data_IF_337137393333
#
_entry.id   IF_337137393333
#
_cell.length_a   1.000
_cell.length_b   1.000
_cell.length_c   1.000
_cell.angle_alpha   90.00
_cell.angle_beta   90.00
_cell.angle_gamma   90.00
#
_symmetry.space_group_name_H-M   'P 1'
#
loop_
_entity.id
_entity.type
_entity.pdbx_description
1 polymer ?
#
# COMPACT_ATOMS: atom_id res chain seq x y z
N UNK A 1 -42.32 22.18 -69.97
CA UNK A 1 -42.02 21.31 -71.21
C UNK A 1 -41.01 21.77 -71.39
N UNK A 2 -39.69 21.06 -70.77
CA UNK A 2 -38.00 20.96 -71.36
C UNK A 2 -37.71 19.60 -70.25
N UNK A 3 -36.90 19.62 -70.79
CA UNK A 3 -36.69 18.10 -70.12
C UNK A 3 -34.66 18.07 -70.18
N UNK A 4 -33.84 17.29 -68.95
CA UNK A 4 -32.29 17.18 -69.25
C UNK A 4 -31.79 18.21 -69.11
N UNK A 5 -30.39 18.10 -68.92
CA UNK A 5 -29.48 17.04 -68.19
C UNK A 5 -28.35 17.84 -68.16
N UNK A 6 -26.82 17.63 -67.39
CA UNK A 6 -26.46 16.53 -66.27
C UNK A 6 -25.45 16.97 -65.55
N UNK A 7 -24.85 16.17 -64.20
CA UNK A 7 -24.22 15.97 -63.59
C UNK A 7 -23.43 16.94 -62.85
N UNK A 8 -23.24 16.84 -61.54
CA UNK A 8 -22.08 17.44 -60.65
C UNK A 8 -20.70 16.92 -60.93
N UNK A 9 -19.47 18.11 -60.73
CA UNK A 9 -18.10 17.14 -61.00
C UNK A 9 -17.65 18.57 -60.25
N UNK A 10 -17.46 18.00 -58.75
CA UNK A 10 -16.57 19.05 -58.10
C UNK A 10 -15.06 18.45 -57.92
N UNK A 11 -13.94 18.96 -58.26
CA UNK A 11 -12.64 18.71 -58.02
C UNK A 11 -12.69 18.94 -56.33
N UNK A 12 -12.57 17.70 -55.79
CA UNK A 12 -11.25 18.09 -54.15
C UNK A 12 -10.31 17.76 -54.57
N UNK A 13 -9.08 19.05 -54.27
CA UNK A 13 -7.76 18.80 -54.49
C UNK A 13 -7.10 17.75 -52.99
N UNK A 14 -6.31 16.73 -53.81
CA UNK A 14 -5.52 15.83 -52.26
C UNK A 14 -4.42 16.96 -52.24
N UNK A 15 -4.51 17.00 -50.86
CA UNK A 15 -3.47 18.13 -49.84
C UNK A 15 -2.78 16.93 -49.40
N UNK A 16 -1.44 16.45 -49.89
CA UNK A 16 -0.28 15.23 -50.05
C UNK A 16 -0.05 16.11 -48.34
N UNK A 17 -0.26 15.91 -47.33
CA UNK A 17 0.06 15.64 -45.92
C UNK A 17 1.36 14.30 -45.80
N UNK A 18 2.41 14.74 -45.85
CA UNK A 18 3.34 13.59 -45.04
C UNK A 18 3.06 13.45 -43.54
N UNK A 19 1.94 12.62 -42.61
CA UNK A 19 2.32 12.42 -41.73
C UNK A 19 3.56 11.46 -41.11
N UNK A 20 4.38 12.23 -40.87
CA UNK A 20 5.79 11.61 -39.87
C UNK A 20 5.02 10.88 -38.64
N UNK A 21 5.03 9.35 -38.54
CA UNK A 21 4.71 8.47 -37.45
C UNK A 21 6.14 8.82 -36.61
N UNK A 22 5.88 9.69 -35.58
CA UNK A 22 6.74 9.76 -34.73
C UNK A 22 6.38 8.47 -33.45
N UNK A 23 7.06 7.00 -33.87
CA UNK A 23 7.17 6.02 -32.32
C UNK A 23 8.63 6.36 -32.20
N UNK A 24 9.17 7.37 -31.44
CA UNK A 24 10.71 6.84 -30.17
C UNK A 24 10.08 7.29 -28.93
N UNK A 25 9.26 6.48 -27.94
CA UNK A 25 9.26 7.09 -26.71
C UNK A 25 10.12 6.29 -25.82
N UNK A 26 9.26 5.17 -26.07
CA UNK A 26 9.17 3.87 -25.45
C UNK A 26 10.60 3.02 -25.06
N UNK A 27 11.05 3.53 -26.34
CA UNK A 27 12.18 2.26 -26.50
C UNK A 27 13.43 3.17 -26.36
N UNK A 28 13.48 4.66 -25.96
CA UNK A 28 14.20 5.40 -25.68
C UNK A 28 14.86 5.08 -24.10
N UNK A 29 13.28 5.66 -23.27
CA UNK A 29 13.96 5.10 -21.85
C UNK A 29 14.48 3.70 -21.45
N UNK A 30 14.17 3.08 -22.10
CA UNK A 30 14.20 1.63 -22.16
C UNK A 30 16.21 1.31 -21.88
N UNK A 31 16.66 2.16 -22.78
CA UNK A 31 18.02 2.35 -23.46
C UNK A 31 18.77 3.15 -22.33
N UNK A 32 18.10 4.27 -21.89
CA UNK A 32 18.74 4.75 -20.83
C UNK A 32 18.78 4.21 -18.95
N UNK A 33 18.17 3.60 -19.09
CA UNK A 33 17.72 2.73 -17.33
C UNK A 33 18.42 1.76 -17.84
N UNK A 34 19.46 1.09 -19.05
CA UNK A 34 20.32 0.72 -19.15
C UNK A 34 22.22 0.69 -18.29
N UNK A 35 21.86 1.94 -18.79
CA UNK A 35 23.37 2.74 -17.95
C UNK A 35 23.47 2.94 -16.61
N UNK A 36 22.21 3.25 -15.84
CA UNK A 36 22.00 3.66 -14.66
C UNK A 36 22.23 2.66 -13.38
N UNK A 37 23.16 1.45 -13.66
CA UNK A 37 23.18 0.16 -13.12
C UNK A 37 24.51 0.04 -11.98
N UNK A 38 24.77 1.12 -11.46
CA UNK A 38 25.87 1.85 -10.45
C UNK A 38 25.51 2.04 -9.25
N UNK A 39 25.10 1.48 -8.26
CA UNK A 39 24.92 1.49 -6.70
C UNK A 39 23.18 2.34 -6.66
N UNK A 40 22.50 1.66 -5.85
CA UNK A 40 21.37 1.97 -5.04
C UNK A 40 20.66 2.52 -5.86
N UNK A 41 19.81 1.39 -6.51
CA UNK A 41 18.65 0.95 -7.43
C UNK A 41 17.87 2.12 -7.39
N UNK A 42 17.82 2.94 -8.61
CA UNK A 42 16.84 4.06 -8.40
C UNK A 42 15.60 3.94 -8.35
N UNK A 43 14.56 4.07 -7.90
CA UNK A 43 13.23 3.85 -8.03
C UNK A 43 12.67 4.88 -9.37
N UNK A 44 11.98 3.58 -9.87
CA UNK A 44 10.98 4.77 -11.11
C UNK A 44 11.06 6.00 -10.92
N UNK A 45 10.84 7.14 -11.23
CA UNK A 45 10.04 8.48 -10.78
C UNK A 45 8.16 8.29 -10.87
N UNK A 46 7.84 8.91 -10.30
CA UNK A 46 5.96 8.82 -10.98
C UNK A 46 6.08 9.53 -12.39
N UNK A 47 5.22 9.33 -12.79
CA UNK A 47 3.74 8.23 -12.49
C UNK A 47 4.75 6.90 -13.45
N UNK A 48 5.99 6.66 -13.17
CA UNK A 48 6.45 5.41 -13.95
C UNK A 48 6.46 4.33 -12.80
N UNK A 49 6.17 4.44 -11.57
CA UNK A 49 6.22 3.37 -10.33
C UNK A 49 4.86 3.22 -9.87
N UNK A 50 4.59 2.39 -8.82
CA UNK A 50 3.61 2.37 -8.46
C UNK A 50 3.55 2.42 -6.91
N UNK A 51 2.40 2.72 -6.43
CA UNK A 51 0.90 2.78 -6.78
C UNK A 51 0.75 4.99 -7.39
N UNK A 52 1.89 5.46 -7.89
CA UNK A 52 1.55 6.59 -8.18
C UNK A 52 0.34 6.71 -9.06
N UNK A 53 -0.11 8.13 -8.88
CA UNK A 53 -1.87 8.44 -9.61
C UNK A 53 -1.82 8.42 -10.87
N UNK A 54 -0.62 8.41 -12.21
CA UNK A 54 -0.85 8.19 -12.89
C UNK A 54 0.08 6.67 -13.62
N UNK A 55 -0.20 5.84 -12.95
CA UNK A 55 0.51 4.36 -12.90
C UNK A 55 -0.14 3.80 -13.71
N UNK A 56 0.12 3.16 -15.17
CA UNK A 56 -0.40 2.28 -15.87
C UNK A 56 -0.28 0.78 -15.52
N UNK A 57 -1.06 -0.19 -14.93
CA UNK A 57 -0.96 -1.59 -14.49
C UNK A 57 -0.79 -2.01 -16.09
N UNK A 58 0.49 -3.10 -16.16
CA UNK A 58 0.71 -3.26 -17.77
C UNK A 58 -0.12 -4.61 -17.74
N UNK A 59 -0.49 -5.10 -18.96
CA UNK A 59 -1.47 -6.12 -19.92
C UNK A 59 -0.50 -7.37 -19.35
N UNK A 60 0.70 -7.49 -19.06
CA UNK A 60 1.39 -8.62 -18.95
C UNK A 60 2.29 -8.41 -17.50
N UNK A 61 2.37 -9.26 -16.41
CA UNK A 61 2.91 -9.06 -15.53
C UNK A 61 4.40 -9.31 -15.68
N UNK A 62 5.57 -8.48 -15.08
CA UNK A 62 6.53 -8.58 -14.63
C UNK A 62 6.88 -9.49 -14.66
N UNK A 63 8.31 -9.86 -14.36
CA UNK A 63 9.15 -10.94 -13.97
C UNK A 63 9.14 -11.12 -12.25
N UNK A 64 9.82 -9.63 -11.82
CA UNK A 64 10.05 -9.14 -10.41
C UNK A 64 9.21 -7.77 -10.50
N UNK A 65 9.26 -7.56 -8.52
CA UNK A 65 9.03 -6.10 -8.67
C UNK A 65 10.12 -5.34 -7.66
N UNK A 66 11.25 -5.37 -8.53
CA UNK A 66 12.25 -4.68 -8.68
C UNK A 66 12.50 -3.08 -8.36
N UNK A 67 11.93 -2.97 -9.92
CA UNK A 67 11.71 -1.43 -10.57
C UNK A 67 10.14 -1.34 -10.12
N UNK A 68 9.39 -1.89 -9.18
CA UNK A 68 7.78 -1.70 -9.46
C UNK A 68 7.57 -0.43 -9.11
N UNK A 69 8.03 -0.42 -7.14
CA UNK A 69 7.85 0.31 -6.86
C UNK A 69 7.95 1.83 -6.50
N UNK A 70 7.29 2.87 -5.96
CA UNK A 70 7.74 4.19 -5.89
C UNK A 70 8.73 4.42 -4.81
N UNK A 71 9.83 5.11 -4.83
CA UNK A 71 10.57 5.25 -3.56
C UNK A 71 10.15 5.85 -2.21
N UNK A 72 9.84 5.24 -1.30
CA UNK A 72 9.02 5.36 -0.34
C UNK A 72 9.41 7.25 0.71
N UNK A 73 10.39 8.23 0.12
CA UNK A 73 10.28 9.18 0.64
C UNK A 73 9.13 10.23 -0.53
N UNK A 74 9.06 10.23 -1.41
CA UNK A 74 7.64 10.43 -2.15
C UNK A 74 6.42 10.19 -1.87
N UNK A 75 5.76 9.57 -0.56
CA UNK A 75 4.64 9.14 0.00
C UNK A 75 4.25 9.46 1.13
N UNK A 76 3.99 10.89 0.91
CA UNK A 76 3.85 11.70 2.42
C UNK A 76 2.30 12.77 2.18
N UNK A 77 1.63 12.81 3.09
CA UNK A 77 0.76 13.26 3.37
C UNK A 77 -0.50 11.98 3.52
N UNK A 78 -2.13 12.16 2.62
CA UNK A 78 -2.82 11.29 3.02
C UNK A 78 -2.42 10.47 1.69
N UNK A 79 -2.44 9.13 2.08
CA UNK A 79 -2.32 8.43 0.97
C UNK A 79 -3.46 6.89 0.78
N UNK A 80 -4.06 7.27 1.62
CA UNK A 80 -5.05 5.89 2.01
C UNK A 80 -6.03 6.08 2.86
N UNK A 81 -6.68 4.60 2.48
CA UNK A 81 -7.75 4.37 3.78
C UNK A 81 -7.48 2.90 4.42
N UNK A 82 -8.36 2.82 5.85
CA UNK A 82 -8.58 1.57 6.41
C UNK A 82 -9.79 1.29 6.11
N UNK A 83 -9.28 -0.21 5.96
CA UNK A 83 -10.95 -0.67 5.06
C UNK A 83 -11.45 -2.00 5.50
N UNK A 84 -12.11 -2.07 5.95
CA UNK A 84 -13.01 -3.42 6.91
C UNK A 84 -13.42 -4.71 6.15
N UNK A 85 -13.41 -5.71 6.16
CA UNK A 85 -13.79 -7.00 5.02
C UNK A 85 -14.55 -7.92 5.98
N UNK A 86 -15.20 -7.84 7.26
CA UNK A 86 -15.86 -8.97 8.11
C UNK A 86 -16.98 -8.52 7.59
N UNK A 87 -17.69 -7.48 6.68
CA UNK A 87 -18.90 -7.97 6.12
C UNK A 87 -19.09 -8.93 4.52
N UNK A 88 -18.05 -9.13 4.36
CA UNK A 88 -17.68 -10.37 3.62
C UNK A 88 -18.17 -9.69 1.90
N UNK A 89 -17.73 -8.55 1.64
CA UNK A 89 -18.04 -7.99 0.23
C UNK A 89 -17.77 -8.68 -0.77
N UNK A 90 -18.26 -8.76 -1.55
CA UNK A 90 -18.47 -9.40 -3.12
C UNK A 90 -17.13 -9.35 -3.93
N UNK A 91 -16.99 -9.71 -5.09
CA UNK A 91 -15.87 -8.99 -5.91
C UNK A 91 -16.30 -8.21 -6.19
N UNK A 92 -17.34 -7.63 -6.97
CA UNK A 92 -17.95 -6.28 -7.59
C UNK A 92 -17.93 -5.16 -6.31
N UNK A 93 -18.60 -5.52 -5.56
CA UNK A 93 -18.48 -4.56 -4.53
C UNK A 93 -16.78 -3.89 -4.18
N UNK A 94 -16.00 -5.04 -3.65
CA UNK A 94 -14.54 -4.53 -3.76
C UNK A 94 -14.16 -4.01 -4.68
N UNK A 95 -14.47 -4.35 -6.09
CA UNK A 95 -13.95 -3.50 -6.94
C UNK A 95 -14.36 -2.04 -7.17
N UNK A 96 -15.58 -1.80 -6.50
CA UNK A 96 -16.46 -0.59 -6.20
C UNK A 96 -15.86 0.83 -5.69
N UNK A 97 -15.98 -0.18 -4.45
CA UNK A 97 -15.44 0.97 -3.13
C UNK A 97 -13.90 1.09 -3.52
N UNK A 98 -13.27 0.09 -3.83
CA UNK A 98 -11.60 0.61 -4.41
C UNK A 98 -11.19 1.46 -5.86
N UNK A 99 -12.55 1.23 -6.49
CA UNK A 99 -11.91 2.50 -7.50
C UNK A 99 -12.67 3.47 -6.86
N UNK A 100 -14.02 3.70 -6.06
CA UNK A 100 -13.66 5.46 -5.32
C UNK A 100 -12.90 5.82 -4.34
N UNK A 101 -12.02 4.77 -3.38
CA UNK A 101 -11.09 5.51 -2.96
C UNK A 101 -10.25 6.05 -3.89
N UNK A 102 -10.05 4.89 -5.23
CA UNK A 102 -8.85 5.33 -5.90
C UNK A 102 -9.15 6.68 -6.51
N UNK A 103 -10.24 6.85 -7.52
CA UNK A 103 -10.82 8.22 -8.44
C UNK A 103 -11.30 9.40 -8.04
N UNK A 104 -12.34 9.04 -6.64
CA UNK A 104 -12.75 10.10 -5.97
C UNK A 104 -11.37 10.71 -4.73
N UNK A 105 -10.74 10.21 -4.07
CA UNK A 105 -10.03 10.33 -3.16
C UNK A 105 -8.45 10.51 -3.74
N UNK A 106 -7.96 10.65 -4.42
CA UNK A 106 -6.95 10.10 -5.68
C UNK A 106 -5.77 9.13 -3.99
N UNK A 107 -6.53 8.20 -3.51
CA UNK A 107 -5.58 7.21 -3.05
C UNK A 107 -4.89 6.43 -4.02
N UNK A 108 -3.65 5.90 -2.66
CA UNK A 108 -2.50 5.03 -2.71
C UNK A 108 -2.60 3.46 -2.99
N UNK A 109 -3.43 3.79 -1.57
CA UNK A 109 -3.43 2.64 -0.61
C UNK A 109 -4.43 2.12 -0.25
N UNK A 110 -4.71 0.75 0.43
CA UNK A 110 -5.79 0.83 1.08
C UNK A 110 -4.95 -0.21 2.40
N UNK A 111 -5.30 0.26 3.71
CA UNK A 111 -5.29 -0.74 4.38
C UNK A 111 -6.16 -1.78 5.35
N UNK A 112 -6.04 -3.07 5.48
CA UNK A 112 -6.90 -3.83 5.87
C UNK A 112 -6.58 -4.18 7.06
N UNK A 113 -8.33 -4.06 7.99
CA UNK A 113 -8.32 -4.23 8.77
C UNK A 113 -8.23 -5.87 9.41
N UNK A 114 -8.78 -6.42 9.00
CA UNK A 114 -8.71 -7.72 9.15
C UNK A 114 -8.70 -8.77 7.58
N UNK A 115 -8.31 -9.83 7.27
CA UNK A 115 -8.05 -10.71 6.18
C UNK A 115 -9.11 -11.90 6.62
N UNK A 116 -10.03 -12.03 5.78
CA UNK A 116 -11.01 -13.37 5.91
C UNK A 116 -10.41 -14.55 4.58
N UNK A 117 -10.51 -15.35 4.86
CA UNK A 117 -9.58 -16.86 4.10
C UNK A 117 -10.00 -16.29 2.58
N UNK A 118 -10.99 -16.41 2.87
CA UNK A 118 -11.60 -16.29 0.93
C UNK A 118 -11.58 -15.23 0.54
N UNK A 119 -11.35 -13.96 0.63
CA UNK A 119 -11.38 -12.29 0.43
C UNK A 119 -10.27 -11.97 -0.39
N UNK A 120 -8.69 -13.05 0.00
CA UNK A 120 -7.52 -12.64 -0.05
C UNK A 120 -7.12 -12.22 -1.30
N UNK A 121 -7.70 -13.72 -2.58
CA UNK A 121 -7.27 -13.21 -3.83
C UNK A 121 -8.62 -11.89 -4.67
N UNK A 122 -9.54 -12.18 -4.24
CA UNK A 122 -10.67 -11.15 -4.51
C UNK A 122 -9.66 -9.59 -4.41
N UNK A 123 -9.61 -9.46 -3.45
CA UNK A 123 -9.00 -7.95 -2.41
C UNK A 123 -7.48 -7.41 -3.55
N UNK A 124 -6.79 -9.04 -3.59
CA UNK A 124 -5.37 -8.36 -4.74
C UNK A 124 -5.62 -8.10 -6.23
N UNK A 125 -7.31 -8.79 -6.53
CA UNK A 125 -7.28 -8.33 -8.09
C UNK A 125 -8.01 -7.04 -8.35
N UNK A 126 -8.94 -6.72 -7.09
CA UNK A 126 -9.76 -5.74 -7.03
C UNK A 126 -8.96 -4.40 -6.52
N UNK A 127 -7.74 -4.64 -6.34
CA UNK A 127 -6.80 -3.49 -5.62
C UNK A 127 -5.61 -3.45 -7.11
N UNK A 128 -5.33 -4.83 -8.00
CA UNK A 128 -4.72 -4.55 -9.24
C UNK A 128 -5.63 -3.97 -10.29
N UNK A 129 -6.92 -4.26 -10.16
CA UNK A 129 -7.38 -3.46 -11.47
C UNK A 129 -8.22 -2.09 -11.14
N UNK A 130 -7.87 -1.29 -9.82
CA UNK A 130 -8.30 0.05 -9.52
C UNK A 130 -6.85 0.50 -9.05
N UNK A 131 -5.99 -0.07 -9.26
CA UNK A 131 -4.02 0.37 -9.57
C UNK A 131 -3.46 1.26 -7.59
N UNK A 132 -4.44 0.50 -6.86
CA UNK A 132 -4.23 0.45 -5.39
C UNK A 132 -3.28 -0.39 -4.70
N UNK A 133 -2.41 0.47 -3.82
CA UNK A 133 -1.35 -1.12 -3.61
C UNK A 133 -2.40 -1.61 -1.99
N UNK A 134 -1.89 -2.28 -1.22
CA UNK A 134 -2.29 -3.31 -0.23
C UNK A 134 -1.48 -3.28 1.11
N UNK A 135 -1.95 -2.73 2.28
CA UNK A 135 -1.35 -2.99 3.45
C UNK A 135 -1.94 -3.96 4.06
N UNK A 136 -1.57 -5.30 3.91
CA UNK A 136 -2.56 -6.63 4.42
C UNK A 136 -2.18 -6.87 5.97
N UNK A 137 -3.33 -7.13 6.50
CA UNK A 137 -2.90 -7.43 8.06
C UNK A 137 -3.03 -9.38 8.31
N UNK A 138 -2.33 -9.12 9.40
CA UNK A 138 -2.30 -10.98 10.28
C UNK A 138 -3.57 -10.59 11.46
N UNK A 139 -4.35 -10.77 11.47
CA UNK A 139 -5.43 -10.36 12.44
C UNK A 139 -5.25 -11.06 13.67
N UNK A 140 -4.69 -10.62 14.85
CA UNK A 140 -4.50 -11.55 16.30
C UNK A 140 -6.05 -11.77 16.59
N UNK A 141 -6.86 -10.91 16.92
CA UNK A 141 -7.64 -10.92 17.93
C UNK A 141 -7.68 -10.76 18.75
N UNK A 142 -9.09 -10.11 19.99
CA UNK A 142 -8.97 -10.42 21.17
C UNK A 142 -9.02 -10.98 21.91
N UNK A 143 -9.14 -12.50 21.85
CA UNK A 143 -9.39 -13.72 22.94
C UNK A 143 -8.39 -14.66 23.30
N UNK A 144 -7.21 -14.03 23.06
CA UNK A 144 -5.86 -14.89 23.38
C UNK A 144 -5.46 -15.97 22.72
N UNK A 145 -6.24 -16.25 21.70
CA UNK A 145 -6.50 -17.72 20.64
C UNK A 145 -5.20 -17.75 19.68
N UNK A 146 -4.68 -19.04 19.23
CA UNK A 146 -4.12 -19.07 18.22
C UNK A 146 -4.55 -18.85 16.95
N UNK A 147 -5.69 -18.76 17.26
CA UNK A 147 -6.26 -18.84 15.89
C UNK A 147 -5.48 -17.82 14.34
N UNK A 148 -4.68 -16.53 14.90
CA UNK A 148 -4.10 -16.16 14.21
C UNK A 148 -2.82 -16.79 13.61
N UNK A 149 -2.72 -17.72 13.73
CA UNK A 149 -1.48 -18.76 13.04
C UNK A 149 -1.99 -19.00 11.64
N UNK A 150 -3.18 -19.79 11.88
CA UNK A 150 -4.34 -20.07 11.14
C UNK A 150 -4.51 -18.86 9.57
N UNK A 151 -4.94 -17.66 10.26
CA UNK A 151 -4.54 -16.27 9.36
C UNK A 151 -3.50 -16.13 8.77
N UNK A 152 -2.73 -15.92 9.40
CA UNK A 152 -0.94 -15.34 8.81
C UNK A 152 -0.78 -16.58 7.86
N UNK A 153 -0.89 -18.12 8.39
CA UNK A 153 -0.59 -19.25 7.36
C UNK A 153 -1.40 -19.50 5.58
N UNK A 154 -3.31 -18.62 6.11
CA UNK A 154 -3.95 -18.74 4.99
C UNK A 154 -3.65 -17.65 4.07
N UNK A 155 -3.36 -16.29 4.77
CA UNK A 155 -2.44 -15.34 4.29
C UNK A 155 -1.56 -15.09 3.38
N UNK A 156 -0.16 -16.41 4.03
CA UNK A 156 1.00 -16.33 3.11
C UNK A 156 0.45 -17.03 2.15
N UNK A 157 0.15 -18.29 2.26
CA UNK A 157 -0.54 -19.43 1.29
C UNK A 157 -1.27 -18.35 -0.33
N UNK A 158 -2.34 -17.57 -0.22
CA UNK A 158 -2.42 -16.47 -0.84
C UNK A 158 -1.50 -15.94 -1.34
N UNK A 159 -0.66 -14.99 -0.40
CA UNK A 159 0.50 -14.36 -1.32
C UNK A 159 1.27 -15.28 -2.25
N UNK A 160 1.11 -16.21 -1.87
CA UNK A 160 2.39 -17.12 -2.78
C UNK A 160 1.73 -17.54 -3.82
N UNK A 161 0.80 -17.97 -3.64
CA UNK A 161 -0.29 -18.69 -4.81
C UNK A 161 -0.81 -17.56 -6.26
N UNK A 162 -1.08 -15.95 -5.48
CA UNK A 162 -1.75 -15.46 -6.60
C UNK A 162 -0.12 -14.72 -7.04
N UNK A 163 0.13 -14.55 -8.44
CA UNK A 163 0.91 -13.85 -9.11
C UNK A 163 1.51 -12.37 -9.12
N UNK A 164 -0.46 -12.08 -8.73
CA UNK A 164 -0.20 -10.24 -8.63
C UNK A 164 0.03 -9.96 -7.26
N UNK A 165 -0.01 -10.88 -5.96
CA UNK A 165 -0.08 -10.20 -4.66
C UNK A 165 1.38 -9.75 -4.89
N UNK A 166 2.06 -9.99 -5.05
CA UNK A 166 3.68 -9.49 -4.86
C UNK A 166 3.77 -7.80 -5.50
N UNK A 167 3.07 -7.52 -6.32
CA UNK A 167 2.49 -6.22 -7.52
C UNK A 167 1.95 -4.98 -6.37
N UNK A 168 1.24 -5.83 -5.38
CA UNK A 168 -0.18 -5.12 -4.78
C UNK A 168 0.08 -4.91 -3.08
N UNK A 169 0.39 -6.11 -2.51
CA UNK A 169 1.04 -6.07 -0.96
C UNK A 169 1.75 -5.19 -1.17
N UNK A 170 1.88 -3.97 -0.07
CA UNK A 170 3.25 -2.85 0.29
C UNK A 170 3.57 -3.15 1.22
N UNK A 171 3.12 -4.56 1.89
CA UNK A 171 3.86 -4.90 3.61
C UNK A 171 2.49 -5.61 4.26
N UNK A 172 3.34 -6.51 4.81
CA UNK A 172 2.21 -7.42 5.76
C UNK A 172 2.58 -6.61 6.97
N UNK A 173 1.36 -6.55 7.75
CA UNK A 173 1.29 -5.86 9.31
C UNK A 173 1.07 -7.07 10.21
N UNK A 174 2.02 -7.65 11.04
CA UNK A 174 2.07 -8.82 12.00
C UNK A 174 1.24 -8.15 13.20
N UNK A 175 -0.11 -7.97 13.09
CA UNK A 175 -1.26 -7.17 14.14
C UNK A 175 -0.87 -5.79 13.92
N UNK A 176 -2.50 -5.46 14.61
CA UNK A 176 -2.75 -3.82 15.22
C UNK A 176 -2.86 -3.96 16.34
N UNK A 177 -2.16 -3.10 17.33
CA UNK A 177 -2.32 -2.96 18.57
C UNK A 177 -1.83 -4.29 18.99
N UNK A 178 -0.66 -5.25 18.68
CA UNK A 178 -0.52 -6.65 19.16
C UNK A 178 0.24 -6.73 20.87
N UNK A 179 1.06 -5.40 20.84
CA UNK A 179 2.01 -5.36 22.22
C UNK A 179 1.19 -3.99 22.74
N UNK A 180 -0.09 -3.36 22.11
CA UNK A 180 -0.99 -2.67 23.54
C UNK A 180 -1.69 -3.32 24.23
N UNK A 181 -2.21 -4.66 23.23
CA UNK A 181 -3.18 -5.86 23.94
C UNK A 181 -2.72 -6.45 24.69
N UNK A 182 -1.08 -7.07 24.93
CA UNK A 182 -0.20 -7.80 25.71
C UNK A 182 -0.53 -9.40 24.93
N UNK A 183 -0.36 -9.44 23.52
CA UNK A 183 -1.12 -10.59 22.88
C UNK A 183 0.21 -11.69 22.88
N UNK A 184 1.52 -10.54 22.22
CA UNK A 184 2.32 -11.73 22.68
C UNK A 184 3.68 -10.88 23.45
N UNK A 185 4.62 -11.66 23.95
CA UNK A 185 5.56 -11.23 24.68
C UNK A 185 6.48 -10.35 23.78
N UNK A 186 7.16 -9.11 23.49
CA UNK A 186 7.77 -8.56 22.51
C UNK A 186 8.99 -9.26 22.22
N UNK A 187 9.84 -10.21 22.46
CA UNK A 187 10.61 -11.08 21.61
C UNK A 187 9.88 -12.06 21.23
N UNK A 188 9.03 -12.26 21.24
CA UNK A 188 8.20 -13.99 20.36
C UNK A 188 7.58 -12.66 19.37
N UNK A 189 6.98 -11.89 19.47
CA UNK A 189 6.59 -10.45 18.49
C UNK A 189 7.83 -10.77 17.51
N UNK A 190 8.76 -10.11 17.81
CA UNK A 190 9.90 -10.07 17.12
C UNK A 190 10.45 -11.45 15.88
N UNK A 191 10.44 -12.30 16.90
CA UNK A 191 10.61 -13.85 16.30
C UNK A 191 9.74 -14.11 15.31
N UNK A 192 8.63 -13.82 15.38
CA UNK A 192 7.38 -13.76 14.54
C UNK A 192 7.67 -13.22 13.00
N UNK A 193 7.90 -11.79 13.07
CA UNK A 193 8.14 -10.72 12.41
C UNK A 193 9.53 -11.13 11.30
N UNK A 194 10.55 -12.00 11.56
CA UNK A 194 11.59 -12.33 11.44
C UNK A 194 11.25 -13.33 10.65
N UNK A 195 10.40 -13.96 10.93
CA UNK A 195 9.86 -15.55 10.56
C UNK A 195 9.23 -15.43 9.05
N UNK A 196 8.24 -14.31 9.44
CA UNK A 196 7.31 -13.28 8.42
C UNK A 196 8.25 -13.12 7.24
N UNK A 197 9.25 -11.82 7.63
CA UNK A 197 9.76 -12.04 6.75
C UNK A 197 11.01 -12.73 6.20
N UNK A 198 11.02 -14.22 6.32
CA UNK A 198 11.91 -15.19 5.62
C UNK A 198 11.38 -15.71 4.84
N UNK A 199 10.01 -16.11 4.88
CA UNK A 199 8.72 -16.23 4.26
C UNK A 199 8.45 -15.57 2.67
N UNK A 200 8.52 -14.24 3.37
CA UNK A 200 7.84 -13.75 2.32
C UNK A 200 9.10 -13.16 1.16
N UNK A 201 10.43 -13.07 1.58
CA UNK A 201 11.35 -13.09 1.54
C UNK A 201 11.32 -13.08 -0.66
N UNK A 202 10.79 -14.41 -0.88
CA UNK A 202 11.16 -14.34 -2.41
C UNK A 202 9.96 -13.48 -3.01
N UNK A 203 9.27 -12.62 -2.53
CA UNK A 203 8.04 -11.62 -2.71
C UNK A 203 8.18 -10.32 -2.76
N UNK A 204 9.82 -10.26 -2.19
CA UNK A 204 9.99 -8.77 -1.99
C UNK A 204 9.14 -7.96 -1.00
N UNK A 205 7.79 -8.82 -0.35
CA UNK A 205 6.76 -8.13 0.46
C UNK A 205 7.72 -7.36 2.04
N UNK A 206 7.89 -6.88 2.66
CA UNK A 206 8.04 -6.27 3.60
C UNK A 206 6.92 -6.70 4.82
N UNK A 207 7.77 -6.82 5.86
CA UNK A 207 7.02 -6.91 7.08
C UNK A 207 7.19 -5.93 8.71
N UNK A 208 5.63 -5.56 9.12
CA UNK A 208 5.74 -4.71 10.28
C UNK A 208 4.43 -5.23 10.86
N UNK A 209 4.95 -3.89 11.86
CA UNK A 209 3.59 -4.13 13.33
C UNK A 209 3.14 -2.98 13.01
N UNK A 210 1.66 -2.66 13.31
CA UNK A 210 0.83 -1.06 13.25
C UNK A 210 0.55 -1.71 15.09
N UNK A 211 0.85 -0.01 15.54
CA UNK A 211 0.88 -0.08 17.23
C UNK A 211 1.28 1.45 17.47
N UNK A 212 0.75 1.24 18.59
CA UNK A 212 0.84 2.98 19.50
C UNK A 212 2.31 3.16 19.88
N UNK A 213 3.23 4.22 20.13
CA UNK A 213 4.23 4.54 20.80
C UNK A 213 4.28 3.63 21.94
N UNK A 214 2.88 3.99 22.78
CA UNK A 214 2.67 3.00 24.31
C UNK A 214 3.01 2.20 24.31
N UNK A 215 2.52 1.20 22.98
CA UNK A 215 2.77 -0.35 23.18
C UNK A 215 4.19 -1.04 22.80
N UNK A 216 5.09 0.06 22.41
CA UNK A 216 6.26 0.06 22.61
C UNK A 216 7.67 0.22 24.00
N UNK A 217 6.63 1.16 24.46
CA UNK A 217 7.10 1.79 25.94
C UNK A 217 7.06 0.75 26.84
N UNK A 218 5.47 0.28 27.12
CA UNK A 218 5.37 -0.26 28.08
C UNK A 218 5.86 -1.79 28.15
N UNK A 219 5.92 -2.20 29.60
CA UNK A 219 6.39 -3.84 29.87
C UNK A 219 7.99 -4.04 29.95
N UNK A 220 8.60 -2.77 30.02
CA UNK A 220 10.43 -2.94 29.69
C UNK A 220 10.71 -2.34 28.07
N UNK A 221 9.81 -1.97 27.49
CA UNK A 221 10.56 -1.62 25.95
C UNK A 221 10.61 -2.83 25.18
N UNK A 222 9.62 -2.63 23.77
CA UNK A 222 10.15 -3.67 22.55
C UNK A 222 10.96 -3.11 21.45
N UNK A 223 12.14 -2.80 21.54
CA UNK A 223 13.11 -2.24 20.87
C UNK A 223 13.43 -2.84 20.14
N UNK A 224 13.23 -4.27 20.13
CA UNK A 224 13.67 -5.61 19.73
C UNK A 224 12.81 -5.69 18.33
N UNK A 225 11.23 -5.80 18.98
CA UNK A 225 10.00 -5.36 17.39
C UNK A 225 10.05 -4.42 16.35
N UNK A 226 11.26 -3.00 16.92
CA UNK A 226 11.25 -1.97 16.08
C UNK A 226 12.36 -2.39 15.58
N UNK A 227 13.38 -3.35 15.70
CA UNK A 227 14.82 -3.48 14.98
C UNK A 227 14.57 -4.59 13.85
N UNK A 228 13.27 -5.45 14.25
CA UNK A 228 12.96 -6.49 13.40
C UNK A 228 12.00 -6.24 12.25
N UNK A 229 11.13 -4.90 12.21
CA UNK A 229 10.29 -4.48 11.40
C UNK A 229 11.17 -3.79 10.00
N UNK A 230 10.28 -4.03 8.70
CA UNK A 230 11.22 -3.22 8.15
C UNK A 230 10.31 -1.62 7.47
N UNK A 231 9.55 -1.13 7.67
CA UNK A 231 8.79 0.34 8.49
C UNK A 231 7.65 0.48 9.24
N UNK A 232 7.80 1.28 9.55
CA UNK A 232 7.20 1.50 10.93
C UNK A 232 5.70 1.92 10.61
N UNK A 233 4.44 1.26 11.32
CA UNK A 233 3.18 1.32 11.14
C UNK A 233 2.44 1.89 12.38
N UNK A 234 1.78 3.20 12.42
CA UNK A 234 1.80 4.15 13.68
C UNK A 234 0.22 4.43 13.92
N UNK A 235 -0.50 3.75 15.11
CA UNK A 235 -1.66 4.29 15.64
C UNK A 235 -1.30 5.06 16.28
N UNK A 236 -2.12 7.09 15.45
CA UNK A 236 -2.10 8.39 15.90
C UNK A 236 -3.49 8.49 16.77
N UNK A 237 -3.36 7.56 17.94
CA UNK A 237 -4.96 7.78 18.65
C UNK A 237 -5.06 8.37 19.94
N UNK A 238 -4.96 10.26 19.98
CA UNK A 238 -4.61 10.59 20.72
C UNK A 238 -5.87 10.45 21.81
N UNK A 239 -7.21 10.85 21.11
CA UNK A 239 -8.43 10.68 21.71
C UNK A 239 -8.87 9.31 23.00
N UNK A 240 -7.60 8.21 22.79
CA UNK A 240 -7.65 7.75 24.11
C UNK A 240 -6.71 8.37 24.93
N UNK A 241 -5.95 9.13 25.02
CA UNK A 241 -4.80 9.79 25.59
C UNK A 241 -5.35 10.75 26.83
N UNK A 242 -5.66 10.89 28.12
CA UNK A 242 -6.67 11.55 29.25
C UNK A 242 -6.09 13.01 29.08
N UNK A 243 -4.98 13.56 28.53
CA UNK A 243 -4.33 14.67 28.35
C UNK A 243 -5.10 15.68 26.90
N UNK A 244 -6.02 14.82 26.20
CA UNK A 244 -6.37 14.79 24.85
C UNK A 244 -8.22 15.77 25.54
N UNK A 245 -7.78 16.13 26.39
CA UNK A 245 -9.05 17.13 26.42
C UNK A 245 -9.87 18.05 25.16
N UNK A 246 -9.08 18.11 24.21
CA UNK A 246 -9.50 19.30 23.26
C UNK A 246 -8.75 19.16 21.87
N UNK A 247 -9.24 19.14 20.86
CA UNK A 247 -8.57 18.87 19.48
C UNK A 247 -7.13 19.59 19.42
N UNK A 248 -7.08 21.21 19.75
CA UNK A 248 -5.74 21.62 20.81
C UNK A 248 -4.86 20.89 21.00
N UNK A 249 -5.86 20.74 22.61
CA UNK A 249 -4.28 19.09 23.12
C UNK A 249 -3.77 18.40 22.56
N UNK A 250 -4.50 17.50 22.10
CA UNK A 250 -4.40 16.56 20.86
C UNK A 250 -3.12 16.63 20.15
N UNK A 251 -3.09 17.61 19.52
CA UNK A 251 -1.47 17.66 18.66
C UNK A 251 -0.50 17.62 19.26
N UNK A 252 0.13 18.55 20.49
CA UNK A 252 1.26 17.83 20.67
C UNK A 252 1.61 16.46 21.41
N UNK A 253 0.78 15.65 21.49
CA UNK A 253 0.37 13.68 21.88
C UNK A 253 0.69 13.52 20.80
N UNK A 254 0.10 13.80 19.56
CA UNK A 254 0.27 13.61 17.93
C UNK A 254 2.01 13.66 17.56
N UNK A 255 2.67 14.93 18.11
CA UNK A 255 3.58 15.35 17.42
C UNK A 255 5.19 14.90 18.56
N UNK A 256 4.53 15.80 19.47
CA UNK A 256 6.38 15.84 20.93
C UNK A 256 6.25 14.11 21.52
N UNK A 257 5.05 13.63 22.00
CA UNK A 257 5.03 12.72 22.29
C UNK A 257 4.87 11.15 21.51
N UNK A 258 4.18 11.31 20.50
CA UNK A 258 4.00 9.69 19.90
C UNK A 258 5.13 10.21 18.18
N UNK A 259 4.79 10.75 17.99
CA UNK A 259 6.01 10.68 16.70
C UNK A 259 7.64 11.11 17.35
N UNK A 260 7.81 11.61 17.90
CA UNK A 260 9.63 11.95 18.78
C UNK A 260 9.37 10.59 18.67
N UNK A 261 9.23 9.93 19.64
CA UNK A 261 8.83 8.66 20.08
C UNK A 261 9.81 7.70 19.06
N UNK A 262 9.05 7.43 17.83
CA UNK A 262 9.05 6.69 16.61
C UNK A 262 10.44 7.42 15.74
N UNK A 263 10.86 9.04 15.74
CA UNK A 263 11.92 9.38 15.20
C UNK A 263 12.97 9.03 15.97
N UNK A 264 13.22 9.22 16.84
CA UNK A 264 14.28 8.59 18.08
C UNK A 264 14.75 7.11 17.97
N UNK A 265 14.11 6.14 17.95
CA UNK A 265 13.72 4.61 18.30
C UNK A 265 13.65 4.35 16.81
N UNK A 266 13.19 4.86 15.80
CA UNK A 266 12.40 4.53 14.46
C UNK A 266 14.05 3.79 13.42
N UNK A 267 15.13 4.33 13.72
CA UNK A 267 16.44 4.38 12.81
C UNK A 267 16.21 4.91 12.00
N UNK A 268 15.24 6.03 11.49
CA UNK A 268 14.93 6.22 9.83
C UNK A 268 14.61 5.24 9.28
N UNK A 269 13.63 4.38 9.48
CA UNK A 269 12.81 3.63 8.66
C UNK A 269 11.82 3.86 8.55
N UNK A 270 11.03 4.43 7.52
CA UNK A 270 9.91 4.74 7.02
C UNK A 270 8.41 5.06 8.15
N UNK A 271 7.72 5.60 7.70
CA UNK A 271 6.46 5.85 9.05
C UNK A 271 5.86 5.95 8.10
N UNK A 272 4.43 5.74 8.46
CA UNK A 272 3.18 5.81 8.00
C UNK A 272 1.91 5.77 8.99
N UNK A 273 1.66 7.11 9.41
CA UNK A 273 -0.18 6.49 10.38
C UNK A 273 -1.02 6.17 9.80
N UNK A 274 -0.88 4.63 10.11
CA UNK A 274 -2.24 3.79 9.57
C UNK A 274 -3.59 3.66 10.05
N UNK A 275 -3.38 4.24 11.34
CA UNK A 275 -4.58 4.65 11.92
C UNK A 275 -4.68 5.89 12.62
N UNK A 276 -5.73 6.92 12.34
CA UNK A 276 -5.68 8.41 12.85
C UNK A 276 -6.84 8.67 13.65
N UNK A 277 -7.15 8.60 15.18
CA UNK A 277 -8.18 9.49 15.59
C UNK A 277 -8.13 10.63 15.64
N UNK A 278 -9.33 11.72 15.05
CA UNK A 278 -9.36 13.26 15.68
C UNK A 278 -10.68 13.37 16.15
N UNK A 279 -10.50 14.31 17.62
CA UNK A 279 -11.21 14.61 18.50
C UNK A 279 -12.33 15.53 17.83
N UNK A 280 -13.46 15.49 17.75
CA UNK A 280 -14.72 16.18 17.10
C UNK A 280 -15.24 17.15 18.11
N UNK A 281 -14.79 18.11 18.66
CA UNK A 281 -14.92 18.99 19.33
C UNK A 281 -14.62 20.87 19.00
#
# INVERSE_FOLDING_TARGET
>A
MVHLSYSLLVAVGACLLRGTLAHPVVDAVLTEVHELNGRDGIALPAPFCFPALGFVMPPVLPPDNTLWWCDPSTEYAFVGFSYEVTACQTPEQLHREFADIRYHFDSRYVRLCVVLRHHSDDIVDAAWDNGLGVHALVWFGFDGSDIWITRRDTLFASLHANPRAKFITRGVQFGSEPLYDDVLPHQQLAEQVILAKQNLSRLNIPVTVSELAYGYEERGGAQDVLDAIDFINIHMLPFFDQDASTANASWPIVIDKNLDFFIDHGNGKKMYWDEVSRLHL
#
